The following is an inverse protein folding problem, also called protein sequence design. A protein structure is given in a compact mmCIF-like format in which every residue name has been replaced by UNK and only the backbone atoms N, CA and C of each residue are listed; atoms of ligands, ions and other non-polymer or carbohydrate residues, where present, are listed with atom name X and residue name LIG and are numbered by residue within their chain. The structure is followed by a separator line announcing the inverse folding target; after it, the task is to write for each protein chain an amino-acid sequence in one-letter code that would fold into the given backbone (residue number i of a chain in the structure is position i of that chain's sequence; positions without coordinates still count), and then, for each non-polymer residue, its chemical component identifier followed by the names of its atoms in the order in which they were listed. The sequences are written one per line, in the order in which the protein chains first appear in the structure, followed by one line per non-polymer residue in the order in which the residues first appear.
data_IF_861451740448
#
_entry.id   IF_861451740448
#
_cell.length_a   1.000
_cell.length_b   1.000
_cell.length_c   1.000
_cell.angle_alpha   90.00
_cell.angle_beta   90.00
_cell.angle_gamma   90.00
#
_symmetry.space_group_name_H-M   'P 1'
#
loop_
_entity.id
_entity.type
_entity.pdbx_description
1 polymer ?
#
# COMPACT_ATOMS: atom_id res chain seq x y z
N UNK A 1 -9.80 13.49 21.67
CA UNK A 1 -10.48 12.52 20.78
C UNK A 1 -9.71 12.22 19.88
N UNK A 2 -8.80 10.87 19.68
CA UNK A 2 -7.97 10.26 19.08
C UNK A 2 -8.05 10.10 17.86
N UNK A 3 -8.47 11.00 16.96
CA UNK A 3 -9.05 10.84 15.54
C UNK A 3 -8.12 9.53 15.27
N UNK A 4 -8.68 8.42 14.84
CA UNK A 4 -7.97 7.08 14.41
C UNK A 4 -7.80 7.27 12.69
N UNK A 5 -6.65 7.43 12.20
CA UNK A 5 -6.84 7.44 10.69
C UNK A 5 -6.69 5.78 10.23
N UNK A 6 -7.48 5.52 9.33
CA UNK A 6 -7.21 4.43 8.63
C UNK A 6 -6.44 4.55 7.23
N UNK A 7 -5.68 3.06 7.09
CA UNK A 7 -4.73 2.84 5.69
C UNK A 7 -5.86 1.22 5.05
N UNK A 8 -6.51 1.84 3.83
CA UNK A 8 -6.15 0.56 3.08
C UNK A 8 -5.15 0.78 1.27
N UNK A 9 -5.20 -0.45 1.91
CA UNK A 9 -3.84 -1.02 0.20
C UNK A 9 -4.04 -1.47 -0.74
N UNK A 10 -3.67 -1.44 -1.88
CA UNK A 10 -4.31 -1.84 -3.10
C UNK A 10 -2.73 -1.92 -4.38
N UNK A 11 -2.89 -2.69 -5.33
CA UNK A 11 -1.91 -3.08 -6.58
C UNK A 11 -2.41 -2.72 -7.42
N UNK A 12 -1.81 -1.87 -8.47
CA UNK A 12 -2.51 -1.98 -9.77
C UNK A 12 -1.44 -2.07 -11.03
N UNK A 13 -1.81 -2.57 -12.11
CA UNK A 13 -1.06 -2.45 -12.82
C UNK A 13 -1.38 -1.96 -14.46
N UNK A 14 -0.62 -0.80 -14.93
CA UNK A 14 -1.14 -0.17 -15.75
C UNK A 14 -0.85 -0.80 -17.30
N UNK A 15 -1.74 -0.54 -17.65
CA UNK A 15 -2.37 -0.30 -19.53
C UNK A 15 -0.75 -0.95 -19.76
N UNK A 16 -0.22 -2.10 -20.66
CA UNK A 16 0.91 -2.54 -21.69
C UNK A 16 0.96 -1.11 -23.00
N UNK A 17 2.16 -0.33 -22.77
CA UNK A 17 2.03 0.33 -24.52
C UNK A 17 2.95 -0.38 -25.42
N UNK A 18 2.17 -1.21 -26.10
CA UNK A 18 2.88 -1.30 -27.38
C UNK A 18 3.33 -0.50 -27.91
N UNK A 19 4.64 0.15 -27.84
CA UNK A 19 5.28 1.03 -28.56
C UNK A 19 6.13 0.41 -29.93
N UNK A 20 5.79 0.48 -31.37
CA UNK A 20 6.63 0.37 -32.34
C UNK A 20 6.81 -1.43 -32.70
N UNK A 21 6.09 -2.19 -32.24
CA UNK A 21 6.00 -3.33 -32.72
C UNK A 21 6.93 -4.70 -32.32
N UNK A 22 7.77 -4.06 -31.69
CA UNK A 22 8.97 -4.30 -30.90
C UNK A 22 8.68 -4.95 -29.61
N UNK A 23 8.46 -6.42 -29.28
CA UNK A 23 7.42 -6.98 -27.97
C UNK A 23 8.74 -6.25 -26.91
N UNK A 24 8.48 -5.13 -26.54
CA UNK A 24 8.86 -4.67 -25.23
C UNK A 24 7.65 -4.61 -24.44
N UNK A 25 7.18 -5.31 -23.70
CA UNK A 25 6.04 -5.92 -22.85
C UNK A 25 6.12 -4.91 -21.23
N UNK A 26 6.74 -3.96 -21.26
CA UNK A 26 7.07 -3.25 -20.30
C UNK A 26 5.58 -2.96 -19.41
N UNK A 27 5.54 -3.31 -18.62
CA UNK A 27 4.57 -3.33 -17.77
C UNK A 27 4.59 -2.19 -16.15
N UNK A 28 4.36 -1.18 -16.07
CA UNK A 28 4.46 -0.51 -14.77
C UNK A 28 3.44 -1.08 -14.02
N UNK A 29 3.81 -0.59 -12.62
CA UNK A 29 3.03 -1.00 -11.59
C UNK A 29 2.74 -0.20 -10.67
N UNK A 30 2.12 0.20 -9.68
CA UNK A 30 1.45 0.94 -8.47
C UNK A 30 1.27 0.70 -7.22
N UNK A 31 1.59 0.53 -6.30
CA UNK A 31 1.05 0.27 -5.03
C UNK A 31 0.43 1.47 -4.42
N UNK A 32 -0.55 1.61 -4.16
CA UNK A 32 -2.05 2.49 -3.41
C UNK A 32 -1.99 2.49 -1.92
N UNK A 33 -1.48 3.47 -1.42
CA UNK A 33 -2.50 3.67 0.43
C UNK A 33 -3.36 4.52 0.09
N UNK A 34 -4.69 4.54 0.29
CA UNK A 34 -5.65 5.22 0.84
C UNK A 34 -5.73 5.60 2.60
N UNK A 35 -5.39 6.98 2.94
CA UNK A 35 -6.24 7.11 4.08
C UNK A 35 -7.04 8.07 4.33
N UNK A 36 -7.65 7.28 5.71
CA UNK A 36 -9.00 7.51 5.64
C UNK A 36 -9.17 8.34 7.44
N UNK A 37 -10.31 9.28 7.23
CA UNK A 37 -11.25 9.62 8.45
C UNK A 37 -11.51 8.68 9.35
N UNK A 38 -11.97 7.05 8.78
CA UNK A 38 -12.94 6.37 9.63
C UNK A 38 -13.13 4.92 8.52
N UNK A 39 -13.44 4.19 9.54
CA UNK A 39 -13.38 2.76 9.41
C UNK A 39 -14.38 2.36 7.84
N UNK A 40 -15.42 2.85 7.83
CA UNK A 40 -16.44 2.76 6.87
C UNK A 40 -15.74 3.12 4.97
N UNK A 41 -14.58 3.86 5.38
CA UNK A 41 -13.88 4.72 3.95
C UNK A 41 -14.81 5.25 3.25
N UNK A 42 -15.29 6.31 3.90
CA UNK A 42 -15.92 7.54 3.61
C UNK A 42 -15.81 8.98 3.48
N UNK A 43 -14.59 9.16 4.00
CA UNK A 43 -13.89 10.48 4.16
C UNK A 43 -12.40 9.93 3.48
N UNK A 44 -12.21 10.19 2.74
CA UNK A 44 -10.75 10.25 2.11
C UNK A 44 -10.26 11.43 2.59
N UNK A 45 -8.60 10.94 3.17
CA UNK A 45 -7.61 12.22 3.76
C UNK A 45 -6.51 12.40 2.90
N UNK A 46 -6.35 11.47 2.76
CA UNK A 46 -4.96 11.11 1.34
C UNK A 46 -4.96 10.00 0.73
N UNK A 47 -4.51 10.04 -0.69
CA UNK A 47 -4.17 9.40 -1.62
C UNK A 47 -2.49 8.96 -1.91
N UNK A 48 -1.81 8.15 -1.21
CA UNK A 48 -0.49 8.40 -1.44
C UNK A 48 -0.12 6.86 -2.41
N UNK A 49 0.66 7.07 -3.62
CA UNK A 49 1.11 5.95 -4.97
C UNK A 49 2.42 6.42 -5.27
N UNK A 50 3.35 4.91 -5.14
CA UNK A 50 4.38 4.48 -5.45
C UNK A 50 4.29 4.00 -7.15
N UNK A 51 4.17 4.75 -7.73
CA UNK A 51 4.32 3.88 -9.44
C UNK A 51 5.44 3.81 -10.38
N UNK A 52 5.51 3.35 -11.60
CA UNK A 52 6.93 2.64 -12.20
C UNK A 52 7.33 1.42 -11.62
N UNK A 53 7.25 1.02 -10.94
CA UNK A 53 7.61 -0.44 -10.09
C UNK A 53 7.71 -1.10 -11.17
N UNK A 54 8.25 -2.04 -11.17
CA UNK A 54 8.49 -3.71 -12.15
C UNK A 54 7.00 -4.36 -11.21
N UNK A 55 7.08 -5.90 -11.39
CA UNK A 55 6.48 -6.75 -10.69
C UNK A 55 7.18 -7.30 -9.88
N UNK A 56 8.25 -7.12 -9.61
CA UNK A 56 9.02 -7.91 -8.54
C UNK A 56 9.10 -6.59 -7.13
N UNK A 57 9.18 -5.61 -7.76
CA UNK A 57 9.29 -4.50 -6.95
C UNK A 57 8.13 -4.36 -6.01
N UNK A 58 6.77 -4.29 -7.00
CA UNK A 58 5.31 -4.55 -6.71
C UNK A 58 5.25 -5.33 -5.52
N UNK A 59 5.78 -6.56 -5.68
CA UNK A 59 5.21 -7.87 -4.56
C UNK A 59 5.67 -7.89 -3.18
N UNK A 60 7.25 -6.85 -3.43
CA UNK A 60 7.86 -6.78 -2.26
C UNK A 60 7.19 -5.68 -1.08
N UNK A 61 6.46 -5.43 -1.86
CA UNK A 61 5.53 -4.57 -0.46
C UNK A 61 4.34 -5.19 -0.06
N UNK A 62 4.13 -6.53 -0.35
CA UNK A 62 3.62 -7.79 0.13
C UNK A 62 2.69 -7.36 1.29
N UNK A 63 1.57 -7.13 0.80
CA UNK A 63 0.53 -6.11 1.81
C UNK A 63 -0.52 -7.03 2.28
N UNK A 64 0.15 -8.40 2.37
CA UNK A 64 -0.91 -9.32 3.13
C UNK A 64 0.31 -9.38 4.19
N UNK A 65 1.28 -9.07 4.32
CA UNK A 65 2.57 -9.52 5.57
C UNK A 65 2.90 -8.58 6.36
N UNK A 66 2.58 -8.38 7.18
CA UNK A 66 2.64 -6.70 8.18
C UNK A 66 4.09 -6.48 7.73
N UNK A 67 5.11 -7.52 8.54
CA UNK A 67 6.41 -7.41 8.67
C UNK A 67 7.23 -6.96 7.26
N UNK A 68 7.12 -7.71 6.22
CA UNK A 68 7.48 -7.34 4.87
C UNK A 68 6.81 -5.93 4.42
N UNK A 69 5.24 -5.84 4.18
CA UNK A 69 5.18 -4.35 4.30
C UNK A 69 5.88 -3.06 4.88
N UNK A 70 5.95 -3.11 6.27
CA UNK A 70 6.55 -2.39 7.27
C UNK A 70 8.51 -1.97 6.63
N UNK A 71 8.69 -2.91 6.50
CA UNK A 71 10.16 -2.90 6.15
C UNK A 71 10.02 -2.11 4.73
N UNK A 72 9.49 -2.64 4.20
CA UNK A 72 9.09 -1.88 2.48
C UNK A 72 9.17 -0.48 2.96
N UNK A 73 7.83 -0.19 3.50
CA UNK A 73 7.08 0.84 3.64
C UNK A 73 8.31 2.28 4.34
N UNK A 74 9.17 1.52 5.24
CA UNK A 74 10.35 2.37 5.36
C UNK A 74 11.05 2.36 5.15
N UNK A 75 12.03 1.53 4.12
CA UNK A 75 12.74 2.05 3.06
C UNK A 75 12.49 2.76 2.23
N UNK A 76 11.03 3.10 1.47
CA UNK A 76 10.61 4.40 0.90
C UNK A 76 10.01 5.44 1.53
N UNK A 77 10.42 5.42 2.74
CA UNK A 77 10.38 6.42 3.35
C UNK A 77 9.36 6.86 4.63
N UNK A 78 7.81 5.82 4.25
CA UNK A 78 6.89 6.14 4.69
C UNK A 78 6.57 6.15 6.07
N UNK A 79 7.60 6.17 7.07
CA UNK A 79 7.50 5.87 8.50
C UNK A 79 6.68 6.23 9.16
N UNK A 80 5.69 7.49 8.65
CA UNK A 80 4.33 8.07 9.78
C UNK A 80 3.29 6.61 9.65
N UNK A 81 3.30 6.17 8.31
CA UNK A 81 2.26 5.28 8.15
C UNK A 81 2.50 3.82 8.72
N UNK A 82 3.57 3.24 8.73
CA UNK A 82 3.94 2.74 9.56
C UNK A 82 3.99 2.79 11.27
N UNK A 83 4.12 3.62 11.72
CA UNK A 83 4.13 4.43 12.80
C UNK A 83 2.39 3.99 13.78
N UNK A 84 1.67 4.94 12.58
CA UNK A 84 0.17 4.78 12.95
C UNK A 84 -0.59 3.37 12.64
N UNK A 85 -0.17 2.21 12.02
CA UNK A 85 -0.80 1.02 11.65
C UNK A 85 -0.35 0.36 13.13
N UNK A 86 1.06 0.46 13.21
CA UNK A 86 1.70 -0.39 13.97
C UNK A 86 0.93 0.06 15.86
N UNK A 87 0.44 1.03 15.93
CA UNK A 87 -0.31 2.01 17.16
C UNK A 87 -1.50 1.16 17.07
N UNK A 88 -2.47 1.47 15.74
CA UNK A 88 -4.03 1.11 15.28
C UNK A 88 -4.08 -0.78 15.80
N UNK A 89 -2.79 -0.96 15.03
CA UNK A 89 -2.58 -2.56 15.02
C UNK A 89 -3.71 -3.12 14.07
N UNK A 90 -3.94 -3.08 13.37
CA UNK A 90 -4.53 -3.13 12.00
C UNK A 90 -4.68 -2.57 10.59
N UNK A 91 -4.76 -2.84 9.83
CA UNK A 91 -5.01 -1.82 8.45
C UNK A 91 -5.48 -2.61 7.18
N UNK A 92 -6.16 -2.00 6.47
CA UNK A 92 -7.14 -3.01 5.24
C UNK A 92 -6.40 -3.46 4.19
N UNK A 93 -6.79 -4.49 3.39
CA UNK A 93 -6.19 -4.55 1.76
C UNK A 93 -7.69 -4.46 1.32
N UNK A 94 -7.93 -3.66 0.29
CA UNK A 94 -8.89 -3.57 -0.21
C UNK A 94 -10.52 -4.03 0.31
N UNK A 95 -10.15 -3.12 1.44
CA UNK A 95 -11.12 -2.87 2.58
C UNK A 95 -11.27 -4.83 3.55
N UNK A 96 -10.56 -5.02 3.01
CA UNK A 96 -10.53 -6.48 4.00
C UNK A 96 -9.63 -6.27 5.21
N UNK A 97 -9.94 -6.24 6.60
CA UNK A 97 -8.93 -6.21 7.70
C UNK A 97 -7.94 -7.04 8.04
N UNK A 98 -6.75 -6.62 8.22
CA UNK A 98 -5.40 -7.30 8.00
C UNK A 98 -4.86 -7.11 9.51
N UNK A 99 -4.68 -7.82 10.12
CA UNK A 99 -4.58 -7.57 12.46
C UNK A 99 -3.03 -7.58 12.34
N UNK A 100 -2.15 -6.70 12.65
CA UNK A 100 -0.81 -6.95 12.99
C UNK A 100 -0.96 -7.54 14.48
N UNK A 101 -0.30 -8.88 14.20
CA UNK A 101 0.62 -9.70 15.61
C UNK A 101 1.47 -8.56 15.96
N UNK A 102 1.28 -8.24 16.96
CA UNK A 102 2.57 -7.83 18.02
C UNK A 102 3.33 -9.13 18.18
N UNK A 103 4.20 -8.94 17.61
CA UNK A 103 5.48 -9.94 18.24
C UNK A 103 5.14 -9.82 19.59
N UNK A 104 5.11 -11.08 20.21
CA UNK A 104 5.32 -11.49 21.46
C UNK A 104 6.92 -11.17 21.95
#
# INVERSE_FOLDING_TARGET
MTDNIYYDFWYLKSEEINLDGSDTGAAAYEVGINVFADEEFNQLLDDVRISGLDKEELLSFDVLNADRLFSKLEEEGLHSVVHDIKTAGFYFVMGEKISVSQGK
#
